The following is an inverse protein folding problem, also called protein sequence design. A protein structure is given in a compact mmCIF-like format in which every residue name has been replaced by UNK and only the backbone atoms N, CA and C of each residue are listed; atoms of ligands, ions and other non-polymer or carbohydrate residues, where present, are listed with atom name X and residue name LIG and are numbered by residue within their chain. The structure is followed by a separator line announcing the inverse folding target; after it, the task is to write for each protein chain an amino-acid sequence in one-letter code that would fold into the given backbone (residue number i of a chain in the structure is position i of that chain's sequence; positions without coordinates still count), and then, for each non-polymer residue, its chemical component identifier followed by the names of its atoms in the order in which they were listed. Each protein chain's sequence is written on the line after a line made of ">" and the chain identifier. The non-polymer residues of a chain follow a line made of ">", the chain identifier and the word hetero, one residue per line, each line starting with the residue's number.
data_IF_956331111239
#
_entry.id   IF_956331111239
#
_cell.length_a   1.000
_cell.length_b   1.000
_cell.length_c   1.000
_cell.angle_alpha   90.00
_cell.angle_beta   90.00
_cell.angle_gamma   90.00
#
_symmetry.space_group_name_H-M   'P 1'
#
loop_
_entity.id
_entity.type
_entity.pdbx_description
1 polymer ?
#
# COMPACT_ATOMS: atom_id res chain seq x y z
N UNK A 1 12.87 -4.19 -57.89
CA UNK A 1 13.66 -3.93 -56.36
C UNK A 1 12.80 -3.95 -55.78
N UNK A 2 12.48 -4.69 -54.67
CA UNK A 2 11.25 -5.11 -53.68
C UNK A 2 11.93 -4.54 -52.70
N UNK A 3 11.03 -4.02 -52.22
CA UNK A 3 11.20 -3.35 -50.43
C UNK A 3 10.68 -4.34 -49.57
N UNK A 4 11.60 -5.19 -48.98
CA UNK A 4 11.15 -5.95 -47.82
C UNK A 4 10.50 -5.38 -46.41
N UNK A 5 9.12 -5.22 -46.20
CA UNK A 5 8.52 -4.90 -45.44
C UNK A 5 9.15 -6.06 -44.03
N UNK A 6 9.68 -5.68 -43.31
CA UNK A 6 10.28 -6.29 -41.80
C UNK A 6 9.36 -5.87 -40.79
N UNK A 7 7.84 -6.69 -40.79
CA UNK A 7 7.19 -6.32 -39.57
C UNK A 7 8.06 -7.18 -38.52
N UNK A 8 8.25 -6.37 -37.59
CA UNK A 8 8.75 -6.44 -36.66
C UNK A 8 7.22 -6.49 -35.57
N UNK A 9 6.75 -8.05 -35.29
CA UNK A 9 6.02 -7.94 -34.39
C UNK A 9 6.47 -7.60 -32.94
N UNK A 10 5.92 -6.50 -32.56
CA UNK A 10 6.71 -6.47 -31.16
C UNK A 10 5.05 -7.10 -30.23
N UNK A 11 5.84 -8.08 -29.71
CA UNK A 11 5.33 -8.62 -28.42
C UNK A 11 4.80 -8.00 -27.40
N UNK A 12 4.24 -6.96 -27.28
CA UNK A 12 3.42 -6.41 -25.89
C UNK A 12 2.97 -7.25 -25.75
N UNK A 13 3.98 -7.81 -24.29
CA UNK A 13 3.51 -9.06 -23.70
C UNK A 13 3.13 -8.05 -22.27
N UNK A 14 1.34 -9.17 -22.30
CA UNK A 14 0.81 -8.52 -21.07
C UNK A 14 1.44 -8.30 -19.63
N UNK A 15 1.79 -7.36 -19.08
CA UNK A 15 1.92 -7.12 -17.75
C UNK A 15 1.41 -5.81 -17.33
N UNK A 16 0.28 -6.26 -17.11
CA UNK A 16 -0.77 -4.85 -16.41
C UNK A 16 -1.60 -5.48 -14.91
N UNK A 17 -0.86 -6.27 -15.07
CA UNK A 17 -1.33 -7.55 -13.26
C UNK A 17 -1.22 -6.31 -12.21
N UNK A 18 -0.58 -5.50 -12.15
CA UNK A 18 -0.26 -4.28 -10.85
C UNK A 18 -1.36 -3.54 -10.93
N UNK A 19 -1.90 -2.82 -12.70
CA UNK A 19 -2.78 -2.03 -12.69
C UNK A 19 -4.23 -2.70 -12.56
N UNK A 20 -4.56 -4.04 -12.20
CA UNK A 20 -5.46 -4.94 -11.85
C UNK A 20 -5.84 -4.64 -10.67
N UNK A 21 -5.02 -3.65 -9.59
CA UNK A 21 -5.40 -3.11 -8.02
C UNK A 21 -5.80 -1.67 -9.35
N UNK A 22 -6.14 -1.10 -9.84
CA UNK A 22 -7.50 -0.20 -9.95
C UNK A 22 -8.07 -0.14 -8.26
N UNK A 23 -7.94 -0.24 -7.39
CA UNK A 23 -8.31 0.06 -6.56
C UNK A 23 -9.81 1.09 -6.47
N UNK A 24 -10.65 0.00 -6.57
CA UNK A 24 -11.93 0.67 -6.21
C UNK A 24 -12.60 2.39 -6.30
N UNK A 25 -11.81 3.19 -7.00
CA UNK A 25 -12.48 4.53 -7.77
C UNK A 25 -13.54 4.58 -7.99
N UNK A 26 -14.60 3.83 -8.37
CA UNK A 26 -15.58 3.85 -9.14
C UNK A 26 -16.53 3.67 -7.63
N UNK A 27 -16.25 3.52 -6.96
CA UNK A 27 -17.31 3.63 -5.91
C UNK A 27 -18.25 4.55 -5.38
N UNK A 28 -17.50 6.11 -5.32
CA UNK A 28 -18.51 7.02 -4.24
C UNK A 28 -18.90 7.63 -5.71
N UNK A 29 -19.49 7.57 -6.49
CA UNK A 29 -20.82 7.79 -7.70
C UNK A 29 -22.24 7.58 -6.95
N UNK A 30 -22.10 6.98 -5.73
CA UNK A 30 -23.49 6.92 -5.65
C UNK A 30 -24.26 7.98 -5.41
N UNK A 31 -25.08 8.54 -6.15
CA UNK A 31 -25.63 9.92 -6.19
C UNK A 31 -26.47 9.97 -5.01
N UNK A 32 -26.33 10.33 -4.15
CA UNK A 32 -27.12 11.06 -2.53
C UNK A 32 -28.70 11.37 -3.90
N UNK A 33 -30.04 10.52 -4.26
CA UNK A 33 -30.74 10.85 -4.99
C UNK A 33 -32.11 10.31 -3.66
N UNK A 34 -31.99 10.93 -2.30
CA UNK A 34 -32.70 10.37 -1.38
C UNK A 34 -33.57 11.74 -1.02
N UNK A 35 -34.79 11.74 -2.40
CA UNK A 35 -36.08 12.92 -1.26
C UNK A 35 -36.37 12.09 0.00
N UNK A 36 -36.42 12.01 1.28
CA UNK A 36 -36.57 12.07 2.29
C UNK A 36 -38.60 12.58 1.74
N UNK A 37 -39.44 11.93 1.37
CA UNK A 37 -40.60 12.04 2.04
C UNK A 37 -40.60 12.03 3.16
N UNK A 38 -41.25 12.69 4.47
CA UNK A 38 -41.60 12.66 5.44
C UNK A 38 -43.10 11.36 5.71
N UNK A 39 -42.86 9.91 6.11
CA UNK A 39 -43.69 9.62 6.21
C UNK A 39 -44.71 9.99 7.52
N UNK A 40 -45.56 10.32 7.73
CA UNK A 40 -46.59 10.49 9.15
C UNK A 40 -47.00 9.69 10.04
N UNK A 41 -47.14 8.11 9.72
CA UNK A 41 -47.27 7.24 10.58
C UNK A 41 -46.74 5.73 10.59
N UNK A 42 -45.74 6.12 11.17
CA UNK A 42 -44.91 4.86 10.95
C UNK A 42 -44.73 4.69 12.88
N UNK A 43 -45.30 4.15 13.45
CA UNK A 43 -45.16 3.97 15.15
C UNK A 43 -44.42 2.62 14.83
N UNK A 44 -43.25 2.31 15.57
CA UNK A 44 -42.19 0.96 15.72
C UNK A 44 -41.73 1.54 16.96
N UNK A 45 -42.19 0.62 17.39
CA UNK A 45 -41.92 0.41 19.46
C UNK A 45 -40.00 0.25 19.43
N UNK A 46 -39.44 1.52 20.16
CA UNK A 46 -38.17 1.08 20.78
C UNK A 46 -37.95 -0.03 22.15
N UNK A 47 -37.38 -1.49 21.49
CA UNK A 47 -37.05 -2.08 22.78
C UNK A 47 -35.96 -1.85 22.94
N UNK A 48 -35.66 -1.32 24.55
CA UNK A 48 -34.14 -1.12 25.29
C UNK A 48 -34.08 -2.52 25.64
N UNK A 49 -32.76 -2.46 25.61
CA UNK A 49 -31.56 -3.50 26.65
C UNK A 49 -30.34 -3.54 26.44
N UNK A 50 -29.39 -3.52 27.08
CA UNK A 50 -28.24 -3.76 27.33
C UNK A 50 -27.22 -3.13 27.12
N UNK A 51 -26.70 -2.35 28.04
CA UNK A 51 -26.01 -2.70 29.28
C UNK A 51 -24.26 -3.08 28.81
N UNK A 52 -23.31 -2.42 28.13
CA UNK A 52 -22.05 -2.33 28.54
C UNK A 52 -21.43 -0.95 28.78
N UNK A 53 -20.66 -1.13 29.98
CA UNK A 53 -19.97 -0.29 31.16
C UNK A 53 -18.60 0.03 30.76
N UNK A 54 -18.38 1.42 29.82
CA UNK A 54 -17.18 1.88 29.85
C UNK A 54 -16.39 2.29 31.11
N UNK A 55 -14.90 1.71 31.12
CA UNK A 55 -14.17 2.13 32.54
C UNK A 55 -13.22 3.60 31.65
N UNK A 56 -13.81 4.62 32.68
CA UNK A 56 -13.23 5.77 32.35
C UNK A 56 -11.87 5.75 33.10
N UNK A 57 -11.07 6.55 32.47
CA UNK A 57 -9.47 6.97 32.96
C UNK A 57 -9.56 7.98 32.71
N UNK A 58 -9.35 9.23 32.81
CA UNK A 58 -8.50 10.46 32.63
C UNK A 58 -7.15 10.77 33.57
N UNK A 59 -6.01 11.06 33.06
CA UNK A 59 -5.61 11.71 34.00
C UNK A 59 -5.15 12.95 33.36
N UNK A 60 -5.31 14.53 34.33
CA UNK A 60 -4.85 15.60 33.86
C UNK A 60 -4.00 16.55 33.60
N UNK A 61 -3.84 17.26 32.89
CA UNK A 61 -2.82 17.81 32.61
C UNK A 61 -2.02 18.81 33.68
N UNK A 62 -0.77 19.08 34.31
CA UNK A 62 -0.24 18.98 35.12
C UNK A 62 1.07 20.60 34.18
N UNK A 63 0.75 21.73 34.23
CA UNK A 63 1.53 22.77 34.05
C UNK A 63 2.35 23.03 34.84
N UNK A 64 3.77 23.21 34.67
CA UNK A 64 4.87 24.17 35.12
C UNK A 64 5.97 24.04 34.64
N UNK A 65 6.57 25.19 34.28
CA UNK A 65 8.35 24.91 34.18
C UNK A 65 8.63 25.88 32.99
N UNK A 66 9.63 27.36 34.01
CA UNK A 66 10.20 27.74 32.96
C UNK A 66 11.61 27.46 33.02
N UNK A 67 12.79 27.87 32.10
CA UNK A 67 14.17 28.50 32.66
C UNK A 67 14.46 28.52 30.82
N UNK A 68 15.30 29.47 30.65
CA UNK A 68 16.54 30.37 31.15
C UNK A 68 17.71 29.46 30.45
N UNK A 69 18.50 29.40 29.90
CA UNK A 69 19.18 30.84 29.34
C UNK A 69 21.02 30.39 28.70
N UNK A 70 21.64 30.47 28.05
CA UNK A 70 23.10 30.51 28.00
C UNK A 70 23.56 29.76 27.14
N UNK A 71 24.57 29.35 26.19
CA UNK A 71 25.43 30.54 25.44
C UNK A 71 26.59 29.57 24.72
N UNK A 72 27.32 29.83 23.92
CA UNK A 72 28.10 29.69 22.97
C UNK A 72 28.37 28.23 22.74
N UNK A 73 28.54 27.65 22.08
CA UNK A 73 30.59 27.93 21.48
C UNK A 73 30.57 27.39 19.94
N UNK A 74 31.42 27.68 19.04
CA UNK A 74 32.00 27.27 17.33
C UNK A 74 33.28 26.29 18.12
N UNK A 75 34.11 26.21 17.26
CA UNK A 75 33.89 25.14 16.08
C UNK A 75 35.52 23.74 15.54
N UNK A 76 35.63 23.22 15.05
CA UNK A 76 36.62 22.32 14.36
C UNK A 76 36.37 21.30 14.46
N UNK A 77 36.98 19.70 13.61
CA UNK A 77 38.06 19.88 12.32
C UNK A 77 37.93 18.62 12.35
N UNK A 78 38.87 18.25 10.86
CA UNK A 78 39.35 16.77 10.50
C UNK A 78 38.40 16.10 9.63
N UNK A 79 38.67 15.48 8.01
CA UNK A 79 39.54 15.34 7.90
C UNK A 79 40.06 14.01 8.18
N UNK A 80 40.09 12.65 7.35
CA UNK A 80 40.83 11.29 6.94
C UNK A 80 40.66 10.97 5.90
N UNK A 81 40.91 10.93 4.99
CA UNK A 81 42.14 9.76 4.37
C UNK A 81 41.49 8.51 4.06
N UNK A 82 41.16 7.85 2.99
CA UNK A 82 42.42 7.25 2.29
C UNK A 82 42.56 5.69 2.65
N UNK A 83 41.93 4.94 1.46
CA UNK A 83 41.75 3.75 0.79
C UNK A 83 41.26 3.26 -0.53
N UNK A 84 42.13 3.35 -1.19
CA UNK A 84 42.24 2.84 -2.44
C UNK A 84 42.60 1.72 -2.11
N UNK A 85 41.65 0.27 -2.75
CA UNK A 85 42.51 -1.34 -2.62
C UNK A 85 41.30 -1.88 -3.84
N UNK A 86 42.60 -2.31 -4.65
CA UNK A 86 42.95 -2.98 -5.51
C UNK A 86 41.91 -4.51 -6.16
N UNK A 87 41.44 -5.24 -7.10
CA UNK A 87 41.76 -6.36 -7.25
C UNK A 87 41.62 -7.71 -6.66
N UNK A 88 40.87 -7.97 -7.16
CA UNK A 88 41.08 -9.60 -7.34
C UNK A 88 40.15 -10.41 -8.45
N UNK A 89 40.44 -10.64 -9.58
CA UNK A 89 39.38 -11.76 -10.51
C UNK A 89 39.68 -12.95 -9.90
N UNK A 90 38.60 -13.79 -10.19
CA UNK A 90 38.80 -15.36 -10.40
C UNK A 90 37.66 -15.63 -11.21
N UNK A 91 37.90 -16.12 -12.25
CA UNK A 91 37.36 -17.24 -13.14
C UNK A 91 36.73 -18.77 -12.88
N UNK A 92 35.80 -19.17 -12.12
CA UNK A 92 35.42 -20.53 -12.58
C UNK A 92 34.16 -20.99 -13.29
N UNK A 93 35.14 -21.63 -14.62
CA UNK A 93 34.04 -22.27 -15.82
C UNK A 93 33.34 -23.61 -14.93
N UNK A 94 32.31 -23.95 -15.17
CA UNK A 94 31.70 -25.31 -15.03
C UNK A 94 30.86 -25.86 -15.81
N UNK A 95 31.23 -26.54 -16.89
CA UNK A 95 30.72 -27.27 -17.61
C UNK A 95 30.03 -29.01 -17.52
N UNK A 96 29.23 -29.32 -17.27
CA UNK A 96 28.71 -30.94 -17.52
C UNK A 96 27.10 -31.02 -17.94
N UNK A 97 26.68 -31.21 -19.04
CA UNK A 97 26.12 -32.78 -19.40
C UNK A 97 25.43 -33.60 -18.70
N UNK A 98 24.41 -33.74 -18.89
CA UNK A 98 23.46 -34.42 -20.10
C UNK A 98 22.63 -35.44 -19.19
N UNK A 99 20.92 -35.17 -20.42
CA UNK A 99 20.34 -36.05 -19.70
C UNK A 99 19.59 -37.20 -19.19
N UNK A 100 18.09 -36.64 -18.78
CA UNK A 100 17.14 -38.07 -19.18
C UNK A 100 15.88 -37.41 -19.32
N UNK A 101 15.38 -37.96 -20.54
CA UNK A 101 13.54 -37.91 -20.63
C UNK A 101 12.95 -38.98 -19.73
N UNK A 102 11.70 -38.75 -19.57
CA UNK A 102 10.75 -39.35 -18.64
C UNK A 102 9.49 -39.03 -19.35
N UNK A 103 8.86 -39.88 -20.10
CA UNK A 103 7.53 -40.06 -20.38
C UNK A 103 6.30 -39.79 -19.52
N UNK A 104 5.39 -38.93 -19.81
CA UNK A 104 4.02 -39.03 -19.13
C UNK A 104 3.08 -40.02 -18.41
N UNK A 105 3.24 -39.51 -17.46
CA UNK A 105 1.46 -41.02 -16.57
C UNK A 105 0.65 -40.35 -16.80
N UNK A 106 -0.82 -40.72 -16.88
CA UNK A 106 -1.79 -40.81 -17.44
C UNK A 106 -2.29 -40.64 -15.75
N UNK A 107 -3.16 -39.54 -16.02
CA UNK A 107 -5.11 -39.34 -15.39
C UNK A 107 -5.59 -40.24 -13.97
N UNK A 108 -5.84 -39.57 -13.21
CA UNK A 108 -6.97 -40.04 -12.49
C UNK A 108 -6.80 -38.60 -11.00
N UNK A 109 -8.19 -38.13 -11.37
CA UNK A 109 -8.77 -36.70 -10.25
C UNK A 109 -8.71 -37.13 -8.95
N UNK A 110 -7.83 -35.71 -8.76
CA UNK A 110 -7.69 -35.48 -7.41
C UNK A 110 -7.27 -33.78 -7.36
N UNK A 111 -8.05 -33.26 -6.56
CA UNK A 111 -8.10 -32.17 -5.60
C UNK A 111 -6.42 -31.04 -6.64
N UNK A 112 -6.86 -30.42 -7.14
CA UNK A 112 -5.50 -29.37 -7.53
C UNK A 112 -4.85 -28.87 -6.27
N UNK A 113 -4.23 -29.74 -5.57
CA UNK A 113 -3.37 -28.91 -4.52
C UNK A 113 -2.46 -28.51 -5.43
N UNK A 114 -1.89 -27.23 -5.20
CA UNK A 114 -1.06 -26.97 -5.89
C UNK A 114 0.59 -27.15 -5.42
N UNK A 115 1.41 -27.70 -6.08
CA UNK A 115 2.49 -28.51 -5.43
C UNK A 115 3.45 -27.33 -4.81
N UNK A 116 3.75 -27.47 -3.69
CA UNK A 116 3.77 -26.64 -3.21
C UNK A 116 5.68 -25.94 -3.68
N UNK A 117 6.34 -26.44 -4.23
CA UNK A 117 7.54 -26.78 -4.94
C UNK A 117 8.12 -25.47 -5.42
N UNK A 118 7.52 -24.26 -5.71
CA UNK A 118 8.29 -23.42 -5.22
C UNK A 118 7.92 -22.50 -4.29
N UNK A 119 8.07 -23.20 -3.14
CA UNK A 119 8.02 -22.15 -1.58
C UNK A 119 9.17 -21.21 -1.88
N UNK A 120 8.19 -19.97 -1.78
CA UNK A 120 8.67 -18.67 -1.27
C UNK A 120 10.05 -18.58 -0.27
N UNK A 121 11.30 -18.34 -0.53
CA UNK A 121 11.91 -18.52 0.34
C UNK A 121 11.77 -17.59 1.30
N UNK A 122 12.11 -17.67 2.58
CA UNK A 122 11.47 -17.02 4.30
C UNK A 122 11.85 -15.30 3.91
N UNK A 123 12.66 -15.06 3.33
CA UNK A 123 12.47 -13.30 3.16
C UNK A 123 11.86 -12.96 2.36
N UNK A 124 11.63 -13.46 1.02
CA UNK A 124 10.64 -13.20 0.14
C UNK A 124 8.81 -13.29 0.79
N UNK A 125 8.84 -14.67 1.00
CA UNK A 125 7.21 -14.74 1.99
C UNK A 125 7.26 -13.52 2.91
N UNK A 126 8.58 -13.38 3.62
CA UNK A 126 7.88 -12.20 4.84
C UNK A 126 8.28 -10.76 4.26
N UNK A 127 8.51 -10.53 3.14
CA UNK A 127 8.55 -9.28 2.19
C UNK A 127 7.41 -9.31 2.34
N UNK A 128 6.61 -10.20 0.98
CA UNK A 128 5.28 -10.15 0.35
C UNK A 128 4.18 -10.27 1.75
N UNK A 129 4.01 -10.68 2.48
CA UNK A 129 3.30 -10.50 3.83
C UNK A 129 3.00 -9.37 4.40
N UNK A 130 4.37 -8.52 4.31
CA UNK A 130 4.06 -7.21 5.02
C UNK A 130 3.88 -6.36 3.92
N UNK A 131 4.48 -6.71 2.51
CA UNK A 131 3.46 -5.24 1.58
C UNK A 131 2.03 -5.56 1.95
N UNK A 132 1.62 -7.25 1.65
CA UNK A 132 0.32 -7.16 1.19
C UNK A 132 -0.56 -6.55 3.10
N UNK A 133 0.13 -7.13 4.19
CA UNK A 133 -0.36 -6.94 5.44
C UNK A 133 -0.88 -5.53 5.47
N UNK A 134 0.19 -4.55 4.95
CA UNK A 134 0.13 -2.85 4.65
C UNK A 134 -0.99 -2.13 3.63
N UNK A 135 -1.12 -2.91 2.59
CA UNK A 135 -1.95 -2.82 1.72
C UNK A 135 -3.32 -2.89 2.26
N UNK A 136 -3.49 -4.07 2.70
CA UNK A 136 -4.59 -4.32 3.34
C UNK A 136 -5.34 -3.82 4.83
N UNK A 137 -4.35 -3.02 5.58
CA UNK A 137 -4.24 -2.00 6.65
C UNK A 137 -5.05 -0.60 5.94
N UNK A 138 -4.53 -0.58 5.18
CA UNK A 138 -4.53 1.14 4.21
C UNK A 138 -6.26 0.93 3.87
N UNK A 139 -6.54 -0.09 3.39
CA UNK A 139 -7.99 -0.43 2.50
C UNK A 139 -9.17 -0.65 3.91
N UNK A 140 -8.66 -0.61 4.89
CA UNK A 140 -9.46 -0.80 6.12
C UNK A 140 -10.33 0.36 6.11
N UNK A 141 -9.03 1.48 6.16
CA UNK A 141 -9.67 3.05 5.90
C UNK A 141 -10.12 3.52 4.63
N UNK A 142 -10.01 3.09 3.67
CA UNK A 142 -10.67 3.55 2.43
C UNK A 142 -12.05 3.42 2.43
N UNK A 143 -12.71 4.45 1.87
CA UNK A 143 -14.01 4.73 1.72
C UNK A 143 -15.18 4.73 3.22
N UNK A 144 -14.12 5.33 4.24
CA UNK A 144 -15.52 5.74 5.57
C UNK A 144 -16.83 5.95 5.06
N UNK A 145 -17.70 5.74 5.71
CA UNK A 145 -18.77 5.72 5.78
C UNK A 145 -19.06 6.92 6.52
N UNK A 146 -19.75 8.64 6.08
CA UNK A 146 -20.02 9.33 6.33
C UNK A 146 -21.44 9.64 6.85
N UNK A 147 -22.42 8.69 5.75
CA UNK A 147 -23.86 8.49 6.08
C UNK A 147 -24.40 8.75 7.30
N UNK A 148 -25.20 9.64 7.85
CA UNK A 148 -26.27 10.34 8.71
C UNK A 148 -25.43 10.77 9.37
N UNK A 149 -24.00 11.28 9.39
CA UNK A 149 -23.54 12.09 10.08
C UNK A 149 -23.87 13.97 9.88
N UNK A 150 -23.29 14.17 11.09
CA UNK A 150 -23.52 15.91 10.51
C UNK A 150 -21.82 16.00 9.93
N UNK A 151 -22.06 17.88 9.00
CA UNK A 151 -21.20 18.39 8.48
C UNK A 151 -19.63 17.73 9.14
N UNK A 152 -19.69 18.30 10.35
CA UNK A 152 -18.50 18.18 11.37
C UNK A 152 -18.01 17.06 11.85
N UNK A 153 -18.82 16.04 12.08
CA UNK A 153 -18.59 14.88 11.90
C UNK A 153 -18.16 13.40 10.66
N UNK A 154 -18.83 14.82 9.96
CA UNK A 154 -18.05 13.91 8.55
C UNK A 154 -16.98 14.00 8.46
N UNK A 155 -16.43 15.43 8.44
CA UNK A 155 -14.92 16.09 8.47
C UNK A 155 -13.94 15.55 9.21
N UNK A 156 -14.53 15.63 10.35
CA UNK A 156 -13.73 14.34 11.69
C UNK A 156 -13.20 12.87 11.43
N UNK A 157 -14.31 12.25 10.76
CA UNK A 157 -14.40 10.94 10.32
C UNK A 157 -13.59 10.84 8.96
N UNK A 158 -13.28 11.91 8.28
CA UNK A 158 -12.48 11.95 6.82
C UNK A 158 -11.08 12.12 7.25
N UNK A 159 -10.86 13.12 8.14
CA UNK A 159 -9.79 13.81 8.70
C UNK A 159 -8.95 12.55 8.89
N UNK A 160 -9.88 11.60 10.04
CA UNK A 160 -8.93 10.55 11.15
C UNK A 160 -9.27 9.37 10.22
N UNK A 161 -9.83 8.93 8.93
CA UNK A 161 -9.58 8.13 8.07
C UNK A 161 -8.00 8.34 7.18
N UNK A 162 -8.31 9.32 6.56
CA UNK A 162 -7.20 9.55 6.06
C UNK A 162 -5.78 10.08 6.72
N UNK A 163 -6.00 10.39 7.51
CA UNK A 163 -4.54 10.05 8.60
C UNK A 163 -4.60 8.90 9.24
N UNK A 164 -5.13 8.18 9.11
CA UNK A 164 -4.88 6.63 9.12
C UNK A 164 -4.14 6.01 7.98
N UNK A 165 -4.75 6.14 6.94
CA UNK A 165 -4.20 5.69 5.68
C UNK A 165 -2.51 5.79 5.78
N UNK A 166 -2.49 7.42 6.30
CA UNK A 166 -1.17 7.92 5.99
C UNK A 166 -0.28 7.05 6.75
N UNK A 167 -0.99 6.81 8.17
CA UNK A 167 0.03 6.51 9.27
C UNK A 167 0.28 4.93 9.25
N UNK A 168 -0.82 3.95 8.10
CA UNK A 168 -0.69 2.75 8.04
C UNK A 168 0.97 2.31 7.08
N UNK A 169 0.43 3.44 5.80
CA UNK A 169 1.40 3.76 4.76
C UNK A 169 2.80 3.82 5.25
N UNK A 170 3.03 4.29 6.56
CA UNK A 170 4.43 5.01 6.68
C UNK A 170 4.84 3.98 7.94
N UNK A 171 3.94 3.24 8.21
CA UNK A 171 4.00 1.94 9.41
C UNK A 171 5.06 1.00 8.24
N UNK A 172 3.98 0.72 7.02
CA UNK A 172 4.41 -0.29 5.79
C UNK A 172 5.86 -0.35 5.71
N UNK A 173 6.02 1.05 5.23
CA UNK A 173 7.16 1.11 4.77
C UNK A 173 8.35 1.22 5.30
N UNK A 174 8.63 1.65 6.71
CA UNK A 174 9.38 1.28 7.90
C UNK A 174 9.51 -0.54 7.80
N UNK A 175 8.70 -1.09 7.83
CA UNK A 175 8.62 -2.87 8.22
C UNK A 175 9.15 -2.86 6.65
N UNK A 176 8.87 -2.42 5.81
CA UNK A 176 9.43 -2.68 3.88
C UNK A 176 10.87 -2.27 4.22
N UNK A 177 11.26 -1.23 4.27
CA UNK A 177 12.73 -0.69 4.59
C UNK A 177 13.27 -1.58 5.50
N UNK A 178 13.14 -2.09 6.34
CA UNK A 178 13.57 -2.90 7.04
C UNK A 178 14.14 -4.61 7.15
N UNK A 179 13.06 -5.12 6.21
CA UNK A 179 13.02 -6.62 5.58
C UNK A 179 14.13 -6.57 4.99
N UNK A 180 14.31 -7.78 4.87
CA UNK A 180 15.40 -8.21 3.73
C UNK A 180 14.70 -8.17 2.02
N UNK A 181 15.17 -7.97 1.46
CA UNK A 181 14.75 -7.83 -0.22
C UNK A 181 14.41 -9.17 -0.40
N UNK A 182 13.33 -9.84 -1.55
CA UNK A 182 13.10 -10.70 -1.96
C UNK A 182 14.24 -11.23 -2.91
N UNK A 183 14.65 -12.50 -3.02
CA UNK A 183 15.68 -12.88 -3.41
C UNK A 183 15.47 -12.98 -5.05
N UNK A 184 14.88 -12.91 -5.99
CA UNK A 184 14.22 -12.85 -6.81
C UNK A 184 14.75 -11.79 -7.68
N UNK A 185 15.06 -11.89 -9.00
CA UNK A 185 15.86 -11.31 -9.84
C UNK A 185 14.93 -9.57 -10.48
N UNK A 186 15.47 -8.92 -9.45
CA UNK A 186 15.32 -7.46 -9.26
C UNK A 186 14.55 -7.34 -8.18
N UNK A 187 14.59 -8.38 -7.26
CA UNK A 187 13.92 -8.05 -6.14
C UNK A 187 14.12 -7.02 -5.21
N UNK A 188 15.02 -6.06 -5.14
CA UNK A 188 15.94 -5.28 -4.45
C UNK A 188 15.50 -4.04 -4.93
N UNK A 189 15.03 -3.87 -6.14
CA UNK A 189 14.34 -2.45 -6.88
C UNK A 189 13.13 -2.77 -6.42
N UNK A 190 12.48 -4.07 -6.47
CA UNK A 190 11.05 -4.32 -6.47
C UNK A 190 10.90 -3.76 -5.01
N UNK A 191 11.28 -3.82 -3.93
CA UNK A 191 11.57 -3.32 -2.77
C UNK A 191 11.66 -1.79 -2.58
N UNK A 192 12.64 -1.46 -2.98
CA UNK A 192 12.86 -0.23 -2.67
C UNK A 192 11.64 0.50 -3.80
N UNK A 193 10.84 0.28 -4.84
CA UNK A 193 9.54 0.51 -5.21
C UNK A 193 8.54 0.24 -3.94
N UNK A 194 8.24 -0.44 -3.59
CA UNK A 194 7.20 -0.72 -2.91
C UNK A 194 7.17 0.14 -1.74
N UNK A 195 8.60 0.47 -1.33
CA UNK A 195 8.33 1.26 0.28
C UNK A 195 8.23 2.64 -0.67
N UNK A 196 8.78 3.05 -1.43
CA UNK A 196 8.84 4.70 -2.20
C UNK A 196 7.07 4.41 -1.97
N UNK A 197 6.12 3.87 -3.09
CA UNK A 197 5.41 3.79 -2.96
C UNK A 197 4.14 4.22 -1.63
N UNK A 198 4.67 3.29 -0.57
CA UNK A 198 3.59 3.48 0.55
C UNK A 198 4.29 5.02 1.36
N UNK A 199 5.34 6.00 1.14
CA UNK A 199 5.90 6.77 1.32
C UNK A 199 5.56 7.82 0.66
N UNK A 200 4.98 8.00 -0.69
CA UNK A 200 4.27 8.68 -1.13
C UNK A 200 2.57 8.83 -1.13
N UNK A 201 1.61 7.13 -0.51
CA UNK A 201 0.57 7.52 -0.15
C UNK A 201 0.61 8.04 1.39
N UNK A 202 1.79 7.57 2.32
CA UNK A 202 1.67 8.35 3.51
C UNK A 202 2.14 10.02 3.33
N UNK A 203 2.27 10.82 2.40
CA UNK A 203 2.44 11.93 2.19
C UNK A 203 1.32 12.81 1.41
N UNK A 204 0.48 12.06 0.63
CA UNK A 204 -0.71 12.37 -0.31
C UNK A 204 -1.67 12.51 0.90
N UNK A 205 -2.00 11.56 1.59
CA UNK A 205 -2.65 11.60 2.44
C UNK A 205 -2.45 11.87 3.76
N UNK A 206 -1.57 12.39 4.18
CA UNK A 206 -1.27 13.08 5.38
C UNK A 206 -1.84 14.85 4.94
N UNK A 207 -0.96 14.95 3.84
CA UNK A 207 -1.65 16.45 3.46
C UNK A 207 -2.84 16.69 3.34
N UNK A 208 -3.56 15.44 2.40
CA UNK A 208 -4.83 15.48 2.41
C UNK A 208 -5.91 15.16 3.82
N UNK A 209 -5.46 14.86 4.75
CA UNK A 209 -6.25 15.37 6.16
C UNK A 209 -5.86 16.18 6.98
N UNK A 210 -4.58 16.79 6.20
CA UNK A 210 -4.35 18.32 6.86
C UNK A 210 -5.12 19.47 5.81
N UNK A 211 -5.71 18.98 5.01
CA UNK A 211 -6.39 20.03 3.97
C UNK A 211 -7.94 20.33 4.33
N UNK A 212 -8.18 18.79 4.97
CA UNK A 212 -9.38 19.02 5.35
C UNK A 212 -10.20 19.42 6.63
N UNK A 213 -9.03 19.05 7.38
CA UNK A 213 -9.31 20.03 9.18
C UNK A 213 -8.75 20.90 8.79
N UNK A 214 -8.13 21.60 8.23
CA UNK A 214 -8.07 23.31 7.89
C UNK A 214 -9.25 24.00 7.49
N UNK A 215 -10.25 23.82 6.41
CA UNK A 215 -11.40 24.25 6.17
C UNK A 215 -12.63 24.56 7.30
N UNK A 216 -12.66 25.56 7.48
CA UNK A 216 -13.36 26.53 8.59
C UNK A 216 -15.13 25.78 7.95
N UNK A 217 -16.15 25.85 8.66
CA UNK A 217 -17.22 25.41 8.36
C UNK A 217 -17.82 24.67 7.02
N UNK A 218 -16.98 23.58 6.71
CA UNK A 218 -17.34 22.84 5.56
C UNK A 218 -18.44 22.56 4.97
N UNK A 219 -18.77 23.02 3.66
CA UNK A 219 -19.76 22.64 3.27
C UNK A 219 -20.23 20.69 2.62
N UNK A 220 -20.97 20.37 2.22
CA UNK A 220 -20.98 18.89 2.15
C UNK A 220 -19.57 18.82 0.16
N UNK A 221 -20.03 19.95 -0.24
CA UNK A 221 -19.34 20.03 -0.88
C UNK A 221 -18.10 20.22 -1.24
N UNK A 222 -17.30 21.25 -0.58
CA UNK A 222 -16.01 21.19 -0.11
C UNK A 222 -15.99 20.18 0.39
N UNK A 223 -16.05 19.23 1.21
CA UNK A 223 -15.64 17.90 1.21
C UNK A 223 -15.58 17.00 0.43
N UNK A 224 -16.43 17.29 -0.42
CA UNK A 224 -16.43 16.01 -1.40
C UNK A 224 -15.13 16.33 -2.63
N UNK A 225 -15.15 17.90 -3.25
CA UNK A 225 -13.91 18.70 -3.99
C UNK A 225 -12.68 17.97 -2.97
N UNK A 226 -12.79 18.62 -1.57
CA UNK A 226 -11.18 17.71 -0.92
C UNK A 226 -11.09 16.44 -1.34
N UNK A 227 -12.11 15.29 -0.95
CA UNK A 227 -11.64 13.73 -1.26
C UNK A 227 -11.39 13.95 -2.94
N UNK A 228 -12.04 14.30 -3.66
CA UNK A 228 -11.76 14.13 -5.12
C UNK A 228 -10.31 14.54 -5.26
N UNK A 229 -10.02 15.52 -5.19
CA UNK A 229 -8.88 16.24 -5.10
C UNK A 229 -7.65 15.30 -4.61
N UNK A 230 -7.94 14.65 -3.17
CA UNK A 230 -6.67 13.66 -2.53
C UNK A 230 -6.76 12.69 -3.11
N UNK A 231 -8.04 11.78 -4.07
CA UNK A 231 -7.86 10.58 -4.75
C UNK A 231 -7.53 10.61 -5.85
N UNK A 232 -7.43 11.79 -6.82
CA UNK A 232 -7.22 12.54 -7.41
C UNK A 232 -5.20 12.26 -7.66
N UNK A 233 -4.97 13.37 -6.43
CA UNK A 233 -3.36 13.33 -6.14
C UNK A 233 -2.70 11.82 -5.71
N UNK A 234 -3.50 11.18 -5.47
CA UNK A 234 -3.20 9.47 -5.03
C UNK A 234 -2.70 8.64 -6.23
N UNK A 235 -3.78 9.05 -7.20
CA UNK A 235 -4.23 8.38 -8.41
C UNK A 235 -2.92 8.73 -9.58
N UNK A 236 -2.19 10.43 -9.44
CA UNK A 236 -2.31 10.09 -9.82
C UNK A 236 -0.35 10.43 -9.75
N UNK A 237 0.10 10.37 -8.54
CA UNK A 237 0.93 9.85 -7.91
C UNK A 237 1.47 8.25 -8.20
N UNK A 238 0.52 7.11 -8.02
CA UNK A 238 0.70 5.94 -8.26
C UNK A 238 0.83 6.11 -9.93
N UNK A 239 0.21 6.50 -10.75
CA UNK A 239 0.70 6.62 -12.32
C UNK A 239 1.89 6.88 -12.27
N UNK A 240 2.46 8.15 -11.32
CA UNK A 240 4.23 8.85 -11.67
C UNK A 240 5.12 7.89 -11.00
N UNK A 241 4.69 6.73 -10.29
CA UNK A 241 5.73 6.15 -9.74
C UNK A 241 6.35 5.16 -10.94
N UNK A 242 7.49 4.73 -10.53
CA UNK A 242 8.31 3.94 -11.23
C UNK A 242 7.52 2.53 -11.32
N UNK A 243 7.39 1.65 -12.72
CA UNK A 243 6.42 0.35 -12.36
C UNK A 243 7.58 -0.37 -11.52
N UNK A 244 6.88 -1.17 -11.51
CA UNK A 244 7.93 -2.63 -10.54
C UNK A 244 8.51 -3.23 -11.36
N UNK A 245 9.54 -4.04 -11.03
CA UNK A 245 10.26 -5.25 -11.94
C UNK A 245 9.67 -5.86 -11.87
N UNK A 246 9.20 -6.40 -13.30
CA UNK A 246 8.18 -7.63 -13.63
C UNK A 246 8.74 -8.99 -12.25
N UNK A 247 7.67 -9.63 -11.61
CA UNK A 247 7.80 -10.61 -10.74
C UNK A 247 7.78 -11.62 -11.97
N UNK A 248 8.77 -12.92 -11.60
CA UNK A 248 8.31 -14.17 -12.36
C UNK A 248 7.16 -15.40 -11.94
N UNK A 249 6.75 -15.36 -13.13
CA UNK A 249 5.07 -16.00 -13.37
C UNK A 249 5.13 -16.99 -12.21
N UNK A 250 5.85 -18.24 -11.81
CA UNK A 250 5.75 -18.94 -10.50
C UNK A 250 5.53 -18.40 -9.64
N UNK A 251 6.80 -17.25 -9.01
CA UNK A 251 6.34 -16.29 -8.02
C UNK A 251 5.07 -15.57 -7.71
N UNK A 252 4.67 -15.49 -8.91
CA UNK A 252 3.61 -14.83 -8.76
C UNK A 252 2.03 -15.81 -8.20
N UNK A 253 1.47 -16.81 -8.79
CA UNK A 253 0.71 -17.88 -8.48
C UNK A 253 1.24 -18.31 -6.92
N UNK A 254 2.86 -18.21 -6.61
CA UNK A 254 2.95 -18.21 -4.97
C UNK A 254 2.45 -17.07 -4.13
N UNK A 255 3.19 -15.81 -4.41
CA UNK A 255 2.24 -14.48 -3.72
C UNK A 255 0.81 -14.33 -3.96
N UNK A 256 0.10 -14.92 -4.51
CA UNK A 256 -1.17 -14.65 -4.95
C UNK A 256 -1.75 -16.29 -3.85
N UNK A 257 -1.12 -17.36 -3.47
CA UNK A 257 -1.65 -18.11 -2.56
C UNK A 257 -1.41 -17.11 -1.06
N UNK A 258 -0.45 -16.40 -0.67
CA UNK A 258 -0.41 -15.83 0.23
C UNK A 258 -1.80 -15.45 0.74
N UNK A 259 -2.42 -15.78 2.06
CA UNK A 259 -3.78 -15.18 2.95
C UNK A 259 -3.51 -13.72 2.69
N UNK A 260 -2.28 -13.03 3.32
CA UNK A 260 -2.67 -11.66 3.27
C UNK A 260 -2.74 -10.73 2.02
N UNK A 261 -2.50 -11.54 0.81
CA UNK A 261 -2.58 -11.33 -0.92
C UNK A 261 -4.06 -11.42 -1.30
N UNK A 262 -4.73 -12.15 -0.72
CA UNK A 262 -6.03 -12.08 -0.62
C UNK A 262 -6.56 -10.82 -1.66
N UNK A 263 -6.93 -10.85 -2.78
CA UNK A 263 -7.14 -9.33 -3.29
C UNK A 263 -6.48 -8.49 -3.59
N UNK A 264 -4.97 -8.32 -3.48
CA UNK A 264 -4.28 -7.86 -3.49
C UNK A 264 -3.38 -7.78 -5.33
N UNK A 265 -3.11 -9.29 -5.58
CA UNK A 265 -2.67 -9.80 -6.68
C UNK A 265 -3.48 -10.75 -7.55
#
# INVERSE_FOLDING_TARGET
>A
MSAAHVRRATTRGLLSVLAASTLFLAGCSQTVSGTATPDPNGSVAVSSSGGITTPSSSPAPSSSGASTGESATSPESSTDDGSTSEQSATSEESTAESSAATAPTTDGGGSSTVDPEVALDADTLGFFQAFCGGVNDAKQYASPSTAGQTLEEAQTTLVEAYSNIAGSAQVTAGILDSSPPPSFSGGDEFAKAASNQFLTLTDVYGRGADTIAALPEPTEQDLRDAVDAIEGEATAAQNAAPAFPPVPGDLEDAVRAVPECDGVF
#
